data_IF_672534083686
#
_entry.id   IF_672534083686
#
_cell.length_a   1.000
_cell.length_b   1.000
_cell.length_c   1.000
_cell.angle_alpha   90.00
_cell.angle_beta   90.00
_cell.angle_gamma   90.00
#
_symmetry.space_group_name_H-M   'P 1'
#
loop_
_entity.id
_entity.type
_entity.pdbx_description
1 polymer ?
#
# COMPACT_ATOMS: atom_id res chain seq x y z
N UNK A 1 -18.45 4.22 10.60
CA UNK A 1 -18.42 5.39 12.11
C UNK A 1 -17.86 6.63 11.75
N UNK A 2 -18.09 7.84 12.59
CA UNK A 2 -17.27 8.94 12.48
C UNK A 2 -16.45 8.60 13.64
N UNK A 3 -14.75 8.75 13.31
CA UNK A 3 -14.39 8.43 14.46
C UNK A 3 -13.38 10.32 14.96
N UNK A 4 -12.96 9.95 16.34
CA UNK A 4 -11.87 11.46 16.62
C UNK A 4 -10.83 11.30 15.85
N UNK A 5 -10.04 12.65 15.78
CA UNK A 5 -9.15 12.65 15.24
C UNK A 5 -7.99 12.02 15.84
N UNK A 6 -7.76 12.02 17.21
CA UNK A 6 -6.69 11.10 17.90
C UNK A 6 -6.99 9.52 17.81
N UNK A 7 -8.14 8.97 17.56
CA UNK A 7 -8.32 7.91 17.35
C UNK A 7 -7.96 7.12 16.38
N UNK A 8 -7.58 8.28 15.22
CA UNK A 8 -6.84 7.55 13.72
C UNK A 8 -5.67 8.36 13.38
N UNK A 9 -4.78 7.38 12.37
CA UNK A 9 -3.67 7.82 11.80
C UNK A 9 -4.00 8.76 10.75
N UNK A 10 -5.37 9.20 10.03
CA UNK A 10 -5.54 9.80 8.88
C UNK A 10 -4.72 11.29 9.07
N UNK A 11 -4.17 11.65 7.69
CA UNK A 11 -3.58 13.17 7.87
C UNK A 11 -4.30 13.87 7.88
N UNK A 12 -5.69 13.72 7.60
CA UNK A 12 -7.16 15.17 7.19
C UNK A 12 -6.67 16.10 9.11
N UNK A 13 -5.97 16.47 9.64
CA UNK A 13 -6.09 17.01 10.84
C UNK A 13 -5.56 18.09 10.77
N UNK A 14 -5.53 19.08 12.01
CA UNK A 14 -4.96 20.16 12.08
C UNK A 14 -3.44 20.09 12.36
N UNK A 15 -2.73 19.21 12.77
CA UNK A 15 -1.58 19.07 12.03
C UNK A 15 -0.89 18.08 11.38
N UNK A 16 -1.10 18.18 10.22
CA UNK A 16 -0.94 16.90 9.03
C UNK A 16 0.67 16.15 9.10
N UNK A 17 1.16 16.17 9.70
CA UNK A 17 2.28 15.16 10.04
C UNK A 17 1.88 14.02 10.44
N UNK A 18 2.60 13.25 9.59
CA UNK A 18 2.20 11.45 9.88
C UNK A 18 3.67 10.68 10.28
N UNK A 19 3.85 9.42 10.64
CA UNK A 19 4.96 8.65 11.08
C UNK A 19 4.11 7.59 10.10
N UNK A 20 6.34 7.21 9.15
CA UNK A 20 6.22 6.24 8.66
C UNK A 20 7.04 5.25 9.40
N UNK A 21 7.20 3.73 9.56
CA UNK A 21 8.26 3.05 9.68
C UNK A 21 8.53 2.12 8.84
N UNK A 22 9.20 2.42 7.98
CA UNK A 22 10.38 1.74 7.02
C UNK A 22 11.61 0.83 7.28
N UNK A 23 11.64 -0.15 6.47
CA UNK A 23 13.07 -0.74 6.41
C UNK A 23 13.81 0.09 5.48
N UNK A 24 14.92 0.34 5.61
CA UNK A 24 16.46 0.78 5.63
C UNK A 24 16.78 -0.51 4.34
N UNK A 25 17.16 -0.32 3.27
CA UNK A 25 17.75 -1.30 2.41
C UNK A 25 19.10 -0.82 1.56
N UNK A 26 19.36 0.20 1.97
CA UNK A 26 20.43 0.77 1.67
C UNK A 26 20.41 2.46 1.15
N UNK A 27 21.91 3.08 1.20
CA UNK A 27 22.52 4.36 0.61
C UNK A 27 22.72 4.42 -0.51
N UNK A 28 22.44 4.74 -1.69
CA UNK A 28 23.02 5.40 -3.01
C UNK A 28 23.78 6.95 -2.56
N UNK A 29 24.76 6.98 -3.48
CA UNK A 29 25.35 8.19 -3.76
C UNK A 29 24.71 8.39 -4.95
N UNK A 30 23.89 9.36 -5.43
CA UNK A 30 23.51 10.05 -6.69
C UNK A 30 23.72 11.58 -7.07
N UNK A 31 24.84 12.11 -8.34
CA UNK A 31 25.25 12.70 -8.55
C UNK A 31 24.80 14.27 -8.86
N UNK A 32 23.54 14.06 -9.06
CA UNK A 32 22.48 15.34 -9.30
C UNK A 32 21.58 15.58 -7.96
N UNK A 33 21.45 14.61 -6.56
CA UNK A 33 20.70 15.17 -5.62
C UNK A 33 21.38 14.25 -4.20
N UNK A 34 22.67 13.41 -4.22
CA UNK A 34 23.78 13.65 -3.25
C UNK A 34 23.50 12.35 -2.90
N UNK A 35 22.69 12.10 -1.36
CA UNK A 35 23.18 10.56 -0.58
C UNK A 35 21.26 10.65 -0.76
N UNK A 36 20.82 9.17 -1.56
CA UNK A 36 19.58 8.67 -1.02
C UNK A 36 19.35 7.75 -0.50
N UNK A 37 18.12 7.35 0.21
CA UNK A 37 18.09 6.27 1.37
C UNK A 37 16.87 5.25 0.43
N UNK A 38 17.20 4.15 0.15
CA UNK A 38 16.57 3.06 -0.54
C UNK A 38 15.86 2.32 0.81
N UNK A 39 14.37 2.73 0.71
CA UNK A 39 13.79 2.29 1.80
C UNK A 39 12.47 1.54 1.23
N UNK A 40 12.31 0.03 1.88
CA UNK A 40 10.95 -0.47 1.63
C UNK A 40 10.30 -0.65 2.91
N UNK A 41 8.66 -0.59 2.42
CA UNK A 41 7.42 -0.46 3.04
C UNK A 41 6.79 1.01 3.55
N UNK A 42 7.46 1.93 2.53
CA UNK A 42 7.10 3.13 2.24
C UNK A 42 5.97 3.35 1.98
N UNK A 43 4.86 3.76 2.53
CA UNK A 43 3.44 4.70 2.31
C UNK A 43 3.17 5.79 2.19
N UNK A 44 3.93 6.70 0.90
CA UNK A 44 3.98 8.03 0.60
C UNK A 44 3.48 7.84 -0.45
N UNK A 45 3.05 9.09 -0.86
CA UNK A 45 2.93 9.15 -2.24
C UNK A 45 4.16 9.98 -2.70
N UNK A 46 4.32 10.14 -3.62
CA UNK A 46 5.56 10.98 -4.99
C UNK A 46 5.67 12.68 -3.96
N UNK A 47 6.82 12.60 -4.29
CA UNK A 47 6.76 14.17 -3.72
C UNK A 47 6.76 14.57 -2.06
N UNK A 48 6.51 13.65 -1.70
CA UNK A 48 6.05 13.79 0.19
C UNK A 48 7.13 14.43 0.71
N UNK A 49 7.00 15.90 1.26
CA UNK A 49 8.26 16.27 1.98
C UNK A 49 8.87 15.28 3.12
N UNK A 50 9.91 14.93 3.50
CA UNK A 50 10.90 14.15 4.38
C UNK A 50 11.15 15.10 5.51
N UNK A 51 10.54 15.25 7.01
CA UNK A 51 10.86 16.17 7.75
C UNK A 51 12.01 16.24 8.84
N UNK A 52 12.01 14.67 8.92
CA UNK A 52 12.66 14.33 9.93
C UNK A 52 12.95 12.58 10.27
N UNK A 53 14.29 12.08 10.09
CA UNK A 53 14.52 10.69 10.42
C UNK A 53 14.96 10.08 11.24
N UNK A 54 14.76 9.10 12.27
CA UNK A 54 14.64 9.08 13.19
C UNK A 54 15.22 7.22 13.29
N UNK A 55 16.23 6.96 13.79
CA UNK A 55 16.72 5.57 14.01
C UNK A 55 15.39 4.25 14.54
N UNK A 56 14.66 3.51 14.06
CA UNK A 56 14.41 2.69 14.81
C UNK A 56 14.56 1.77 16.19
N UNK A 57 14.08 2.28 17.15
CA UNK A 57 14.77 1.39 18.41
C UNK A 57 13.89 0.50 18.76
N UNK A 58 14.49 -1.21 18.78
CA UNK A 58 12.94 -2.04 19.27
C UNK A 58 12.57 -1.60 20.38
N UNK A 59 13.16 -1.90 21.54
CA UNK A 59 12.98 -1.31 22.92
C UNK A 59 12.24 -0.54 23.30
N UNK A 60 12.37 0.66 22.75
CA UNK A 60 11.70 1.98 23.00
C UNK A 60 10.29 2.07 21.99
N UNK A 61 10.39 1.54 20.42
CA UNK A 61 9.21 1.43 19.34
C UNK A 61 8.27 0.26 19.65
N UNK A 62 8.74 -0.55 19.88
CA UNK A 62 7.91 -1.98 19.50
C UNK A 62 7.22 -2.07 21.32
N UNK A 63 5.76 -2.11 20.74
CA UNK A 63 4.66 -2.13 21.87
C UNK A 63 3.65 -3.55 21.47
N UNK A 64 4.30 -4.75 21.27
CA UNK A 64 3.42 -5.92 20.56
C UNK A 64 2.28 -6.02 21.23
N UNK A 65 1.58 -5.77 22.85
CA UNK A 65 0.73 -5.62 23.54
C UNK A 65 0.01 -4.44 23.60
N UNK A 66 0.01 -3.57 22.89
CA UNK A 66 -0.65 -2.15 22.36
C UNK A 66 -2.21 -2.61 21.93
N UNK A 67 -3.12 -2.25 22.62
CA UNK A 67 -4.39 -2.20 22.13
C UNK A 67 -4.67 -1.62 20.57
N UNK A 68 -5.25 -2.29 20.00
CA UNK A 68 -5.55 -1.87 18.46
C UNK A 68 -6.62 -0.70 18.29
N UNK A 69 -7.51 -0.77 19.42
CA UNK A 69 -8.81 0.34 19.22
C UNK A 69 -9.53 -0.17 18.62
N UNK A 70 -9.89 0.74 17.62
CA UNK A 70 -11.44 0.52 16.24
C UNK A 70 -10.53 -0.46 15.50
N UNK A 71 -9.39 -0.75 15.11
CA UNK A 71 -9.09 -0.96 14.43
C UNK A 71 -8.89 -3.10 14.46
N UNK A 72 -8.46 -3.20 15.95
CA UNK A 72 -8.93 -4.77 16.16
C UNK A 72 -10.09 -5.20 16.27
N UNK A 73 -11.56 -3.96 15.82
CA UNK A 73 -12.57 -4.54 15.08
C UNK A 73 -13.34 -4.98 13.94
N UNK A 74 -12.08 -3.78 13.00
CA UNK A 74 -12.07 -4.61 12.11
C UNK A 74 -11.78 -5.51 10.72
N UNK A 75 -12.49 -6.34 10.82
CA UNK A 75 -11.85 -7.66 9.86
C UNK A 75 -11.19 -7.12 9.21
N UNK A 76 -9.91 -7.79 8.74
CA UNK A 76 -8.88 -7.73 7.82
C UNK A 76 -9.61 -7.93 6.11
N UNK A 77 -10.52 -7.77 5.85
CA UNK A 77 -11.18 -8.36 4.59
C UNK A 77 -9.99 -8.57 3.23
N UNK A 78 -9.44 -9.75 3.33
CA UNK A 78 -8.36 -9.85 1.89
C UNK A 78 -9.22 -10.47 1.22
N UNK A 79 -9.23 -10.12 -0.49
CA UNK A 79 -9.56 -10.73 -1.58
C UNK A 79 -8.69 -11.86 -1.84
N UNK A 80 -9.29 -13.34 -2.34
CA UNK A 80 -8.55 -13.99 -3.34
C UNK A 80 -8.29 -13.24 -4.94
N UNK A 81 -7.16 -13.39 -4.61
CA UNK A 81 -6.59 -13.12 -6.57
C UNK A 81 -7.05 -13.92 -7.35
N UNK A 82 -7.21 -13.97 -8.31
CA UNK A 82 -7.33 -14.76 -9.42
C UNK A 82 -6.54 -14.32 -10.74
N UNK A 83 -5.58 -14.38 -11.30
CA UNK A 83 -4.98 -13.88 -12.77
C UNK A 83 -4.40 -15.39 -13.83
N UNK A 84 -4.87 -15.07 -14.70
CA UNK A 84 -4.39 -16.32 -15.69
C UNK A 84 -3.17 -15.69 -15.97
N UNK A 85 -3.04 -17.02 -16.56
CA UNK A 85 -1.00 -17.54 -16.48
C UNK A 85 -0.60 -16.17 -17.63
N UNK A 86 -1.42 -16.39 -18.29
CA UNK A 86 -1.08 -15.28 -19.77
C UNK A 86 -1.10 -13.75 -19.22
N UNK A 87 -1.55 -13.27 -18.46
CA UNK A 87 -2.21 -12.29 -18.02
C UNK A 87 -0.81 -11.86 -17.17
N UNK A 88 -0.46 -13.03 -15.94
CA UNK A 88 1.04 -12.45 -15.55
C UNK A 88 1.47 -12.63 -15.56
N UNK A 89 2.40 -13.23 -17.22
CA UNK A 89 3.38 -13.14 -17.66
C UNK A 89 3.50 -11.75 -18.06
N UNK A 90 2.77 -11.12 -18.13
CA UNK A 90 2.84 -9.70 -18.30
C UNK A 90 3.47 -8.42 -17.11
N UNK A 91 3.06 -9.31 -16.30
CA UNK A 91 3.74 -8.82 -14.90
C UNK A 91 5.22 -8.97 -14.74
N UNK A 92 6.27 -7.93 -14.37
CA UNK A 92 8.10 -8.53 -13.75
C UNK A 92 7.43 -9.10 -12.96
N UNK A 93 8.82 -10.68 -12.66
CA UNK A 93 8.77 -11.44 -11.41
C UNK A 93 9.02 -10.60 -10.42
N UNK A 94 9.41 -9.35 -10.24
CA UNK A 94 10.34 -8.86 -8.94
C UNK A 94 9.07 -8.09 -8.35
N UNK A 95 7.99 -8.07 -8.88
CA UNK A 95 6.66 -7.46 -9.37
C UNK A 95 5.30 -7.78 -8.61
N UNK A 96 5.62 -9.31 -8.35
CA UNK A 96 4.63 -10.29 -8.21
C UNK A 96 3.61 -10.13 -7.74
N UNK A 97 4.94 -10.61 -6.19
CA UNK A 97 4.19 -10.50 -5.16
C UNK A 97 3.66 -9.15 -4.20
N UNK A 98 4.56 -7.83 -4.76
CA UNK A 98 3.46 -6.40 -4.60
C UNK A 98 2.63 -6.49 -5.02
N UNK A 99 2.43 -6.71 -6.11
CA UNK A 99 1.19 -6.06 -6.80
C UNK A 99 0.21 -7.37 -6.10
N UNK A 100 0.48 -8.51 -6.03
CA UNK A 100 -0.62 -9.53 -5.17
C UNK A 100 -1.32 -9.19 -4.07
N UNK A 101 0.07 -8.54 -3.21
CA UNK A 101 -0.67 -7.69 -2.38
C UNK A 101 -1.53 -6.69 -1.86
N UNK A 102 -1.39 -6.09 -3.02
CA UNK A 102 -2.18 -4.74 -3.47
C UNK A 102 -3.20 -5.18 -3.46
N UNK A 103 -3.59 -6.15 -4.30
CA UNK A 103 -4.72 -6.47 -4.71
C UNK A 103 -5.92 -7.36 -3.96
N UNK A 104 -5.10 -7.96 -3.11
CA UNK A 104 -5.51 -8.73 -1.90
C UNK A 104 -6.06 -7.77 -1.14
N UNK A 105 -5.94 -6.26 -0.53
CA UNK A 105 -6.00 -5.29 0.58
C UNK A 105 -7.32 -4.67 -0.35
N UNK A 106 -8.21 -5.08 -1.52
CA UNK A 106 -9.01 -4.44 -2.06
C UNK A 106 -9.01 -3.33 -2.43
N UNK A 107 -8.10 -2.30 -3.71
CA UNK A 107 -7.74 -1.54 -3.87
C UNK A 107 -9.67 -0.42 -4.41
N UNK A 108 -10.34 -1.34 -4.34
CA UNK A 108 -11.29 -0.16 -4.85
C UNK A 108 -12.24 0.43 -3.93
N UNK A 109 -12.81 2.02 -4.59
CA UNK A 109 -13.17 2.53 -3.29
C UNK A 109 -14.42 2.03 -2.44
N UNK A 110 -14.38 2.06 -1.15
CA UNK A 110 -15.16 1.27 -0.02
C UNK A 110 -16.56 1.27 -0.18
N UNK A 111 -16.90 2.47 -1.41
CA UNK A 111 -18.33 2.49 -1.55
C UNK A 111 -19.02 2.03 -3.03
N UNK A 112 -17.94 1.67 -3.75
CA UNK A 112 -18.35 0.48 -4.56
C UNK A 112 -18.59 -0.81 -4.74
N UNK A 113 -19.43 -1.60 -5.19
CA UNK A 113 -19.76 -3.04 -5.09
C UNK A 113 -20.41 -3.82 -6.48
N UNK A 114 -20.26 -3.10 -7.09
CA UNK A 114 -20.98 -3.62 -8.69
C UNK A 114 -19.65 -4.95 -8.81
N UNK A 115 -19.72 -6.36 -9.06
CA UNK A 115 -19.49 -7.29 -9.64
C UNK A 115 -18.78 -7.16 -11.12
N UNK A 116 -19.72 -6.16 -12.15
CA UNK A 116 -19.76 -5.95 -13.62
C UNK A 116 -18.34 -5.22 -13.72
N UNK A 117 -18.44 -4.24 -12.88
CA UNK A 117 -17.19 -3.18 -13.19
C UNK A 117 -15.93 -3.60 -13.06
N UNK A 118 -15.73 -3.17 -14.28
CA UNK A 118 -13.58 -3.13 -14.19
C UNK A 118 -12.69 -2.09 -13.59
N UNK A 119 -12.40 -2.32 -12.75
CA UNK A 119 -11.37 -1.53 -12.01
C UNK A 119 -9.97 -0.98 -12.78
N UNK A 120 -9.77 -0.25 -12.87
CA UNK A 120 -8.07 0.37 -13.50
C UNK A 120 -7.23 0.96 -12.16
N UNK A 121 -6.25 0.40 -12.07
CA UNK A 121 -5.33 0.73 -10.83
C UNK A 121 -3.92 1.44 -11.59
N UNK A 122 -2.78 1.82 -11.50
CA UNK A 122 -1.50 2.07 -11.93
C UNK A 122 -0.21 1.45 -10.90
N UNK A 123 0.21 0.47 -10.85
CA UNK A 123 1.18 -0.14 -9.98
C UNK A 123 2.66 -0.21 -10.33
N UNK A 124 3.65 0.34 -10.51
CA UNK A 124 5.23 0.26 -11.24
C UNK A 124 5.35 0.40 -12.57
N UNK A 125 4.60 1.62 -12.97
CA UNK A 125 4.52 1.82 -14.34
C UNK A 125 3.55 0.60 -15.52
N UNK A 126 3.00 0.33 -14.82
CA UNK A 126 1.53 -1.02 -15.08
C UNK A 126 0.10 -0.15 -14.82
N UNK A 127 -0.11 -0.68 -15.77
CA UNK A 127 -1.79 -0.45 -15.77
C UNK A 127 -2.52 -1.91 -15.62
N UNK A 128 -3.33 -2.13 -13.99
CA UNK A 128 -3.64 -3.44 -14.09
C UNK A 128 -5.30 -3.00 -13.92
N UNK A 129 -5.92 -3.97 -14.70
CA UNK A 129 -7.42 -3.89 -14.97
C UNK A 129 -8.11 -5.13 -14.34
N UNK A 130 -8.95 -5.19 -13.02
CA UNK A 130 -9.56 -6.48 -12.73
C UNK A 130 -11.12 -6.26 -12.04
N UNK A 131 -11.72 -6.92 -12.34
CA UNK A 131 -13.30 -7.78 -11.58
C UNK A 131 -12.80 -7.85 -10.17
N UNK A 132 -14.24 -7.52 -9.35
CA UNK A 132 -14.63 -8.13 -8.51
C UNK A 132 -15.61 -8.48 -7.81
N UNK A 133 -15.55 -9.31 -7.69
CA UNK A 133 -17.04 -10.50 -7.33
C UNK A 133 -17.10 -11.31 -5.80
N UNK A 134 -17.91 -11.10 -5.10
CA UNK A 134 -17.87 -11.68 -3.39
C UNK A 134 -16.34 -11.55 -2.77
N UNK A 135 -15.90 -12.38 -2.34
CA UNK A 135 -14.28 -12.44 -1.91
C UNK A 135 -13.35 -12.00 -2.91
N UNK A 136 -13.27 -12.67 -4.72
CA UNK A 136 -12.67 -13.20 -5.44
C UNK A 136 -12.79 -11.38 -6.04
N UNK A 137 -11.19 -11.00 -6.75
CA UNK A 137 -10.51 -10.20 -7.33
C UNK A 137 -10.09 -10.95 -8.57
N UNK A 138 -10.36 -11.35 -9.65
CA UNK A 138 -10.09 -11.57 -10.83
C UNK A 138 -9.07 -10.10 -11.82
N UNK A 139 -7.38 -10.94 -11.92
CA UNK A 139 -7.20 -9.40 -12.96
C UNK A 139 -7.61 -9.97 -14.50
N UNK A 140 -7.98 -8.79 -15.32
CA UNK A 140 -8.46 -9.41 -16.29
C UNK A 140 -7.20 -8.87 -17.55
N UNK A 141 -6.78 -7.56 -16.84
CA UNK A 141 -5.48 -7.47 -18.17
C UNK A 141 -4.38 -6.52 -17.40
N UNK A 142 -3.03 -6.86 -17.93
CA UNK A 142 -2.11 -5.87 -17.69
C UNK A 142 -1.31 -4.96 -18.57
N UNK A 143 -1.21 -4.01 -18.84
CA UNK A 143 -0.15 -3.38 -19.94
C UNK A 143 0.47 -2.45 -19.32
N UNK A 144 1.51 -2.03 -20.26
CA UNK A 144 2.76 -1.18 -20.22
C UNK A 144 2.32 0.69 -20.22
N UNK A 145 2.42 1.34 -19.40
CA UNK A 145 2.21 2.48 -19.70
C UNK A 145 3.56 3.22 -20.37
#
# INVERSE_FOLDING_TARGET
TRMGVFATRSPFRPNPLGLSSVRLEGIEHRPDVGPVLLVRGADLMDGTPIYDIKPYIPYADCHPDAAEGFTGQTQRHTLRVECAPEVWAAVPEAERDALTGVLENDPRPSYQHDPERVYGMEFGGLEVHFTVDGEVLTVRDVTMR
#
